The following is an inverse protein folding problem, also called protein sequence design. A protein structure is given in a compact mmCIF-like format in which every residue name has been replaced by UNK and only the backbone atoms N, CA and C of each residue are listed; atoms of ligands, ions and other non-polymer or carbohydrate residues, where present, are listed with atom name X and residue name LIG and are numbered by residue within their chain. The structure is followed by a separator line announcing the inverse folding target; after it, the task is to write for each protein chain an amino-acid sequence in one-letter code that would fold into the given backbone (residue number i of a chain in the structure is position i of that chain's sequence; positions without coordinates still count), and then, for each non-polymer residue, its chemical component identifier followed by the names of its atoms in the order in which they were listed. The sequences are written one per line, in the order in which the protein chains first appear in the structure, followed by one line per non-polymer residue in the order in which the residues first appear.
data_IF_886026034278
#
_entry.id   IF_886026034278
#
_cell.length_a   1.000
_cell.length_b   1.000
_cell.length_c   1.000
_cell.angle_alpha   90.00
_cell.angle_beta   90.00
_cell.angle_gamma   90.00
#
_symmetry.space_group_name_H-M   'P 1'
#
loop_
_entity.id
_entity.type
_entity.pdbx_description
1 polymer ?
#
# COMPACT_ATOMS: atom_id res chain seq x y z
N UNK A 1 -9.71 7.74 20.91
CA UNK A 1 -11.43 7.39 20.10
C UNK A 1 -10.79 8.37 18.85
N UNK A 2 -10.81 7.89 17.73
CA UNK A 2 -10.26 7.81 16.29
C UNK A 2 -11.52 9.04 16.16
N UNK A 3 -11.06 10.23 15.36
CA UNK A 3 -12.42 11.22 14.89
C UNK A 3 -12.96 10.45 13.32
N UNK A 4 -14.37 10.38 13.33
CA UNK A 4 -15.22 9.47 12.09
C UNK A 4 -14.41 9.89 10.98
N UNK A 5 -13.87 11.17 10.56
CA UNK A 5 -13.26 11.58 9.37
C UNK A 5 -12.44 11.04 8.93
N UNK A 6 -11.34 10.60 10.06
CA UNK A 6 -10.02 9.76 9.67
C UNK A 6 -10.37 8.88 9.37
N UNK A 7 -10.87 7.85 10.36
CA UNK A 7 -11.59 6.51 10.02
C UNK A 7 -12.43 6.32 8.49
N UNK A 8 -12.99 7.16 8.05
CA UNK A 8 -13.48 7.78 6.75
C UNK A 8 -12.52 7.45 5.87
N UNK A 9 -11.28 8.67 6.41
CA UNK A 9 -10.12 8.79 5.09
C UNK A 9 -9.11 7.65 4.60
N UNK A 10 -9.09 6.74 6.31
CA UNK A 10 -8.37 5.60 6.35
C UNK A 10 -8.71 4.69 5.40
N UNK A 11 -10.09 4.41 5.75
CA UNK A 11 -10.82 3.82 4.83
C UNK A 11 -10.94 3.18 3.43
N UNK A 12 -11.16 4.98 3.17
CA UNK A 12 -11.29 4.99 1.41
C UNK A 12 -9.15 5.14 0.94
N UNK A 13 -8.25 5.27 1.67
CA UNK A 13 -6.90 5.36 1.21
C UNK A 13 -6.39 4.01 1.52
N UNK A 14 -7.06 2.62 1.81
CA UNK A 14 -5.98 2.16 2.90
C UNK A 14 -6.14 1.02 1.16
N UNK A 15 -7.33 1.07 0.60
CA UNK A 15 -6.86 0.25 -0.77
C UNK A 15 -5.46 0.61 -1.80
N UNK A 16 -5.51 2.20 -1.79
CA UNK A 16 -4.57 2.22 -2.64
C UNK A 16 -3.24 2.67 -2.02
N UNK A 17 -2.89 2.04 -0.99
CA UNK A 17 -1.84 2.21 0.26
C UNK A 17 -1.04 0.58 0.11
N UNK A 18 -1.59 -0.27 -0.83
CA UNK A 18 -1.49 -1.57 -0.86
C UNK A 18 -1.87 -1.93 0.28
N UNK A 19 -3.06 -3.54 0.37
CA UNK A 19 -2.97 -4.68 1.11
C UNK A 19 -1.72 -4.71 1.94
N UNK A 20 -1.36 -4.08 3.28
CA UNK A 20 -0.59 -4.42 4.01
C UNK A 20 -0.05 -5.73 3.86
N UNK A 21 1.00 -6.42 3.47
CA UNK A 21 1.30 -7.92 3.34
C UNK A 21 2.65 -7.97 4.41
N UNK A 22 1.96 -8.06 5.85
CA UNK A 22 3.03 -8.58 6.74
C UNK A 22 4.17 -9.74 6.33
N UNK A 23 5.19 -9.17 5.44
CA UNK A 23 6.36 -10.55 4.64
C UNK A 23 6.72 -11.10 5.78
N UNK A 24 6.34 -11.66 7.16
CA UNK A 24 6.74 -12.33 7.89
C UNK A 24 5.57 -13.54 8.66
N UNK A 25 4.27 -12.53 8.37
CA UNK A 25 3.08 -13.34 9.31
C UNK A 25 2.85 -14.10 8.67
N UNK A 26 2.11 -15.42 9.53
CA UNK A 26 2.07 -16.69 9.14
C UNK A 26 3.20 -17.57 8.39
N UNK A 27 4.15 -17.05 8.25
CA UNK A 27 5.72 -17.67 7.77
C UNK A 27 5.87 -18.79 8.81
N UNK A 28 6.60 -20.02 8.60
CA UNK A 28 7.17 -20.67 9.49
C UNK A 28 8.54 -21.04 8.77
N UNK A 29 9.47 -20.97 9.50
CA UNK A 29 10.97 -21.49 8.99
C UNK A 29 11.68 -22.18 9.85
N UNK A 30 11.57 -23.66 8.98
CA UNK A 30 11.52 -25.29 9.87
C UNK A 30 13.51 -25.65 9.26
N UNK A 31 14.21 -26.10 10.44
CA UNK A 31 15.18 -26.72 9.47
C UNK A 31 15.17 -27.73 9.72
N UNK A 32 15.67 -28.21 8.26
CA UNK A 32 15.42 -29.65 8.42
C UNK A 32 16.91 -30.33 8.09
N UNK A 33 17.29 -31.28 8.92
CA UNK A 33 18.71 -31.71 9.69
C UNK A 33 19.63 -31.77 8.71
N UNK A 34 19.30 -31.64 7.45
CA UNK A 34 20.54 -31.40 6.31
C UNK A 34 21.62 -30.40 6.29
N UNK A 35 21.42 -29.35 7.05
CA UNK A 35 22.59 -28.64 7.24
C UNK A 35 22.82 -28.24 8.46
N UNK A 36 22.87 -29.41 9.63
CA UNK A 36 23.17 -29.26 10.64
C UNK A 36 22.55 -28.40 11.93
N UNK A 37 22.37 -29.09 13.27
CA UNK A 37 21.54 -28.68 14.18
C UNK A 37 21.87 -27.21 15.02
N UNK A 38 22.97 -26.29 14.76
CA UNK A 38 23.37 -25.28 14.72
C UNK A 38 23.41 -24.35 13.70
N UNK A 39 21.78 -24.07 13.54
CA UNK A 39 21.57 -23.20 12.20
C UNK A 39 21.06 -21.62 13.17
N UNK A 40 21.34 -20.27 12.82
CA UNK A 40 21.00 -19.17 12.83
C UNK A 40 20.10 -18.65 11.76
N UNK A 41 18.76 -18.52 11.91
CA UNK A 41 18.03 -17.63 11.07
C UNK A 41 18.18 -16.19 11.15
N UNK A 42 18.32 -15.76 10.10
CA UNK A 42 18.83 -14.19 9.81
C UNK A 42 17.52 -13.18 8.77
N UNK A 43 16.88 -12.50 9.54
CA UNK A 43 15.98 -12.05 9.16
C UNK A 43 16.27 -10.34 8.89
N UNK A 44 16.71 -9.87 7.92
CA UNK A 44 16.70 -8.49 7.35
C UNK A 44 15.71 -7.82 7.02
N UNK A 45 15.00 -6.73 7.81
CA UNK A 45 13.47 -6.46 7.36
C UNK A 45 14.13 -4.62 7.47
N UNK A 46 13.76 -4.13 5.53
CA UNK A 46 13.99 -2.93 5.25
C UNK A 46 12.47 -2.22 5.27
N UNK A 47 12.58 -1.35 6.17
CA UNK A 47 11.34 -0.55 6.29
C UNK A 47 11.30 0.66 5.39
N UNK A 48 10.59 1.03 5.10
CA UNK A 48 10.35 2.47 4.04
C UNK A 48 8.99 3.34 5.07
N UNK A 49 9.13 4.50 5.16
CA UNK A 49 8.17 5.26 5.24
C UNK A 49 7.34 5.89 4.24
N UNK A 50 5.72 5.50 4.31
CA UNK A 50 5.03 6.36 3.36
C UNK A 50 4.06 6.69 3.63
N UNK A 51 3.88 7.99 3.12
CA UNK A 51 2.84 9.38 3.31
C UNK A 51 1.78 9.29 2.79
N UNK A 52 0.48 9.20 3.42
CA UNK A 52 -0.52 9.22 2.36
C UNK A 52 -1.06 11.49 2.46
N UNK A 53 -1.32 12.23 2.03
CA UNK A 53 -1.71 13.38 1.98
C UNK A 53 -3.06 13.90 1.57
N UNK A 54 -4.13 13.83 2.71
CA UNK A 54 -5.10 14.53 1.91
C UNK A 54 -5.57 15.92 1.30
N UNK A 55 -6.00 15.83 0.28
CA UNK A 55 -5.60 17.31 -0.41
C UNK A 55 -6.83 18.45 0.01
N UNK A 56 -8.19 17.97 0.96
CA UNK A 56 -9.02 18.57 1.92
C UNK A 56 -8.82 18.83 3.11
N UNK A 57 -7.80 18.54 3.74
CA UNK A 57 -7.31 18.60 5.15
C UNK A 57 -5.88 18.59 5.47
N UNK A 58 -5.33 18.98 4.97
CA UNK A 58 -3.78 18.57 5.35
C UNK A 58 -3.52 17.57 6.45
N UNK A 59 -4.41 16.25 6.50
CA UNK A 59 -4.01 15.25 7.30
C UNK A 59 -3.58 14.23 6.39
N UNK A 60 -1.83 13.89 6.86
CA UNK A 60 -0.98 13.24 6.30
C UNK A 60 -1.76 11.69 7.45
N UNK A 61 -1.46 10.63 7.04
CA UNK A 61 -1.78 9.26 7.00
C UNK A 61 -0.31 8.87 7.13
N UNK A 62 0.87 8.67 7.80
CA UNK A 62 1.89 7.95 8.20
C UNK A 62 1.65 6.11 7.56
N UNK A 63 2.23 5.54 7.15
CA UNK A 63 2.16 3.71 7.03
C UNK A 63 3.76 3.46 6.67
N UNK A 64 4.54 2.42 7.42
CA UNK A 64 5.37 1.75 7.46
C UNK A 64 5.49 0.68 6.77
N UNK A 65 6.00 0.28 5.59
CA UNK A 65 5.66 -0.74 4.86
C UNK A 65 7.29 -1.73 5.12
N UNK A 66 7.36 -2.94 4.64
CA UNK A 66 8.82 -3.23 4.66
C UNK A 66 8.79 -4.47 3.92
N UNK A 67 10.40 -4.61 3.26
CA UNK A 67 10.56 -5.94 2.72
C UNK A 67 11.41 -6.66 3.28
N UNK A 68 11.07 -7.96 3.05
CA UNK A 68 11.76 -8.97 4.03
C UNK A 68 12.87 -9.91 3.65
N UNK A 69 14.36 -9.92 3.42
CA UNK A 69 15.26 -10.64 3.69
C UNK A 69 15.32 -12.12 4.59
N UNK A 70 15.44 -12.95 4.12
CA UNK A 70 15.74 -13.94 5.03
C UNK A 70 16.62 -15.30 4.79
N UNK A 71 17.92 -15.16 5.62
CA UNK A 71 19.24 -15.54 5.27
C UNK A 71 19.49 -16.94 6.55
N UNK A 72 19.78 -17.78 6.22
CA UNK A 72 20.12 -19.05 6.77
C UNK A 72 21.84 -19.01 7.15
N UNK A 73 22.26 -18.87 8.36
CA UNK A 73 23.93 -18.64 8.55
C UNK A 73 23.89 -20.22 9.85
N UNK A 74 25.36 -20.81 9.18
CA UNK A 74 25.78 -22.23 10.33
C UNK A 74 26.74 -21.03 11.08
N UNK A 75 26.09 -21.62 12.31
CA UNK A 75 27.08 -20.55 13.42
C UNK A 75 27.05 -21.78 14.52
N UNK A 76 28.81 -22.06 15.09
CA UNK A 76 28.85 -22.85 15.87
C UNK A 76 28.00 -22.67 17.49
N UNK A 77 27.86 -21.38 17.40
CA UNK A 77 27.04 -20.93 18.89
C UNK A 77 25.32 -21.56 18.32
N UNK A 78 24.91 -21.69 19.87
CA UNK A 78 23.15 -21.87 20.34
C UNK A 78 22.21 -21.25 18.66
N UNK A 79 21.51 -22.29 18.27
CA UNK A 79 20.35 -21.64 17.31
C UNK A 79 19.59 -20.52 17.77
N UNK A 80 19.70 -19.18 17.24
CA UNK A 80 18.65 -18.44 17.50
C UNK A 80 18.35 -17.36 16.35
N UNK A 81 16.89 -16.78 16.85
CA UNK A 81 16.49 -16.06 15.45
C UNK A 81 17.07 -15.01 15.60
N UNK A 82 17.24 -14.10 14.54
CA UNK A 82 17.85 -12.74 14.88
C UNK A 82 17.04 -12.33 13.52
N UNK A 83 17.03 -10.35 14.28
CA UNK A 83 16.08 -10.04 13.07
C UNK A 83 16.74 -8.08 13.52
N UNK A 84 17.17 -7.72 12.12
CA UNK A 84 17.91 -6.68 12.04
C UNK A 84 16.86 -5.63 10.69
N UNK A 85 16.56 -4.89 11.70
CA UNK A 85 15.50 -3.81 11.52
C UNK A 85 16.53 -2.45 10.79
N UNK A 86 16.52 -2.11 9.25
CA UNK A 86 16.90 -1.02 8.53
C UNK A 86 16.33 -0.01 8.06
N UNK A 87 15.81 0.93 8.52
CA UNK A 87 15.05 2.28 8.21
C UNK A 87 15.74 2.78 6.66
N UNK A 88 14.85 2.79 6.02
CA UNK A 88 15.74 3.25 4.51
C UNK A 88 15.62 4.81 4.50
N UNK A 89 16.43 5.25 4.13
CA UNK A 89 16.49 6.88 4.15
C UNK A 89 15.08 7.34 2.57
N UNK A 90 14.96 6.53 1.99
CA UNK A 90 13.72 6.62 0.88
C UNK A 90 12.42 7.26 1.65
N UNK A 91 11.41 8.19 1.17
CA UNK A 91 10.53 8.10 1.53
C UNK A 91 9.28 8.73 0.31
N UNK A 92 8.28 7.59 0.98
CA UNK A 92 7.07 7.45 -0.37
C UNK A 92 5.99 8.52 -0.10
N UNK A 93 5.93 9.73 -1.26
CA UNK A 93 4.79 9.90 -1.24
C UNK A 93 3.36 10.16 -1.80
N UNK A 94 2.51 9.81 -0.95
CA UNK A 94 0.86 9.80 -2.18
C UNK A 94 0.05 10.86 -1.84
N UNK A 95 0.08 11.35 -3.08
CA UNK A 95 -1.34 12.68 -2.59
C UNK A 95 -2.56 12.61 -4.06
N UNK A 96 -3.65 13.30 -3.17
CA UNK A 96 -4.91 13.07 -3.83
C UNK A 96 -4.52 13.67 -5.11
N UNK A 97 -4.79 13.90 -6.00
CA UNK A 97 -5.41 15.02 -7.40
C UNK A 97 -6.34 15.35 -7.56
N UNK A 98 -7.53 16.01 -7.40
CA UNK A 98 -8.88 16.12 -7.19
C UNK A 98 -9.07 16.36 -8.91
N UNK A 99 -9.55 15.87 -9.50
CA UNK A 99 -10.52 15.87 -11.26
C UNK A 99 -10.93 17.11 -11.27
N UNK A 100 -10.38 17.90 -12.04
CA UNK A 100 -11.53 19.19 -11.93
C UNK A 100 -12.75 19.42 -12.67
N UNK A 101 -13.47 20.12 -11.97
CA UNK A 101 -15.46 20.28 -12.46
C UNK A 101 -15.12 20.69 -13.86
N UNK A 102 -14.32 20.91 -14.65
CA UNK A 102 -14.23 20.76 -16.12
C UNK A 102 -14.29 19.42 -16.34
N UNK A 103 -13.55 18.37 -16.55
CA UNK A 103 -13.81 17.03 -16.45
C UNK A 103 -15.12 16.52 -16.64
N UNK A 104 -15.80 17.43 -15.25
CA UNK A 104 -17.20 16.48 -15.31
C UNK A 104 -18.20 17.25 -16.30
N UNK A 105 -17.95 18.55 -16.48
CA UNK A 105 -19.12 18.84 -17.19
C UNK A 105 -18.88 18.48 -18.80
N UNK A 106 -16.88 18.43 -19.37
CA UNK A 106 -17.11 17.67 -20.50
C UNK A 106 -17.79 16.52 -20.81
N UNK A 107 -17.64 15.37 -19.53
CA UNK A 107 -18.82 14.28 -19.99
C UNK A 107 -20.26 14.34 -19.60
N UNK A 108 -20.25 15.10 -19.03
CA UNK A 108 -21.68 15.17 -19.01
C UNK A 108 -22.54 15.85 -20.61
N UNK A 109 -21.70 16.85 -21.09
CA UNK A 109 -22.04 17.44 -22.21
C UNK A 109 -22.10 16.23 -23.10
N UNK A 110 -20.88 15.40 -23.44
CA UNK A 110 -20.59 14.42 -24.37
C UNK A 110 -21.93 13.54 -24.05
N UNK A 111 -22.81 12.83 -22.83
CA UNK A 111 -23.60 12.08 -22.64
C UNK A 111 -24.90 13.06 -23.35
N UNK A 112 -25.02 14.21 -22.78
CA UNK A 112 -26.37 15.25 -23.52
C UNK A 112 -26.11 14.53 -25.13
N UNK A 113 -25.01 15.29 -25.96
CA UNK A 113 -25.04 15.40 -27.12
C UNK A 113 -25.76 13.89 -27.70
N UNK A 114 -24.78 13.08 -27.00
CA UNK A 114 -25.26 11.12 -27.30
C UNK A 114 -26.94 11.50 -27.64
N UNK A 115 -27.56 11.74 -26.31
CA UNK A 115 -28.60 11.07 -26.30
C UNK A 115 -29.63 12.43 -27.16
N UNK A 116 -29.54 13.64 -27.09
CA UNK A 116 -29.81 14.33 -27.76
C UNK A 116 -29.72 14.32 -29.91
N UNK A 117 -28.69 13.53 -30.42
CA UNK A 117 -28.22 13.07 -31.27
C UNK A 117 -29.41 12.04 -31.59
N UNK A 118 -29.47 11.11 -31.00
CA UNK A 118 -30.08 9.73 -30.92
C UNK A 118 -31.92 10.37 -30.84
N UNK A 119 -31.91 10.92 -30.17
CA UNK A 119 -33.78 11.45 -30.45
C UNK A 119 -33.91 12.30 -31.28
N UNK A 120 -32.97 13.14 -32.03
CA UNK A 120 -33.45 13.97 -32.98
C UNK A 120 -33.32 12.43 -34.64
N UNK A 121 -32.67 11.36 -34.11
CA UNK A 121 -32.27 10.77 -35.41
C UNK A 121 -33.73 10.15 -35.39
N UNK A 122 -34.42 9.36 -33.96
CA UNK A 122 -35.27 8.74 -33.96
C UNK A 122 -36.53 9.47 -34.24
N UNK A 123 -36.80 10.95 -34.03
CA UNK A 123 -38.09 11.65 -34.28
C UNK A 123 -38.19 12.20 -36.03
N UNK A 124 -36.49 12.26 -36.34
CA UNK A 124 -36.30 13.56 -37.91
C UNK A 124 -36.47 12.24 -38.71
N UNK A 125 -37.15 11.40 -38.69
CA UNK A 125 -37.59 10.34 -39.63
C UNK A 125 -39.26 9.67 -39.58
#
# INVERSE_FOLDING_TARGET
MIAPKVMSDVKRLVPYLGASHDRLNGRSFINHHDLGANVTMEHYLQIVDSEVVTGRSHNSIEKYEYTALSSLVQSLQIPVAKFHFELSPMQVLITENPKSFSHFITDACAIIDGVFAKIVSLFGK
#
